data_IF_314814882200
#
_entry.id   IF_314814882200
#
_cell.length_a   1.000
_cell.length_b   1.000
_cell.length_c   1.000
_cell.angle_alpha   90.00
_cell.angle_beta   90.00
_cell.angle_gamma   90.00
#
_symmetry.space_group_name_H-M   'P 1'
#
loop_
_entity.id
_entity.type
_entity.pdbx_description
1 polymer ?
#
# COMPACT_ATOMS: atom_id res chain seq x y z
N UNK A 1 -18.20 11.43 -30.81
CA UNK A 1 -17.35 11.83 -30.21
C UNK A 1 -15.98 11.49 -31.34
N UNK A 2 -15.19 12.82 -31.09
CA UNK A 2 -14.17 12.74 -31.97
C UNK A 2 -12.63 12.22 -31.38
N UNK A 3 -12.67 10.64 -31.69
CA UNK A 3 -11.48 10.10 -31.38
C UNK A 3 -10.13 10.43 -31.75
N UNK A 4 -10.11 11.73 -32.60
CA UNK A 4 -8.93 11.70 -34.01
C UNK A 4 -7.64 12.20 -33.27
N UNK A 5 -7.65 12.37 -31.81
CA UNK A 5 -6.38 13.54 -31.54
C UNK A 5 -5.41 12.68 -30.19
N UNK A 6 -6.04 11.55 -29.94
CA UNK A 6 -5.45 11.04 -28.64
C UNK A 6 -4.12 10.60 -28.96
N UNK A 7 -3.99 9.39 -29.91
CA UNK A 7 -2.60 8.39 -30.57
C UNK A 7 -1.46 9.90 -30.43
N UNK A 8 -1.54 11.23 -31.08
CA UNK A 8 -0.73 12.26 -30.84
C UNK A 8 -0.19 12.91 -29.56
N UNK A 9 -1.26 12.84 -28.25
CA UNK A 9 -0.83 13.06 -27.19
C UNK A 9 -0.62 11.63 -26.29
N UNK A 10 -1.21 10.31 -26.63
CA UNK A 10 -0.70 9.01 -25.94
C UNK A 10 0.97 9.38 -25.47
N UNK A 11 1.68 9.65 -26.82
CA UNK A 11 3.19 9.50 -26.62
C UNK A 11 4.02 10.18 -25.60
N UNK A 12 3.10 11.52 -25.56
CA UNK A 12 3.62 12.78 -24.77
C UNK A 12 3.45 12.24 -23.26
N UNK A 13 1.67 11.87 -23.26
CA UNK A 13 1.46 11.57 -21.63
C UNK A 13 2.01 10.31 -21.02
N UNK A 14 2.76 9.16 -22.24
CA UNK A 14 3.55 8.00 -21.49
C UNK A 14 4.75 8.47 -20.82
N UNK A 15 4.86 9.64 -21.76
CA UNK A 15 6.45 10.48 -21.41
C UNK A 15 6.38 10.73 -19.76
N UNK A 16 5.23 11.88 -20.05
CA UNK A 16 4.87 12.16 -18.58
C UNK A 16 4.58 11.84 -16.97
N UNK A 17 3.98 10.39 -17.67
CA UNK A 17 3.70 9.43 -17.13
C UNK A 17 4.64 8.81 -16.27
N UNK A 18 5.78 8.49 -17.18
CA UNK A 18 6.84 8.06 -16.76
C UNK A 18 8.10 8.88 -15.78
N UNK A 19 8.28 10.37 -15.96
CA UNK A 19 8.29 11.38 -15.84
C UNK A 19 8.15 11.35 -14.22
N UNK A 20 7.08 11.56 -13.84
CA UNK A 20 5.84 11.67 -13.08
C UNK A 20 6.35 10.35 -11.94
N UNK A 21 6.67 8.94 -12.37
CA UNK A 21 6.90 8.14 -11.93
C UNK A 21 8.60 7.77 -11.49
N UNK A 22 9.12 8.64 -9.98
CA UNK A 22 10.31 8.88 -9.29
C UNK A 22 11.38 7.43 -9.27
N UNK A 23 10.95 6.16 -10.04
CA UNK A 23 11.67 5.38 -9.83
C UNK A 23 13.08 5.25 -11.13
N UNK A 24 13.83 4.24 -10.60
CA UNK A 24 15.35 4.31 -11.39
C UNK A 24 15.72 3.14 -10.86
N UNK A 25 16.39 2.45 -11.53
CA UNK A 25 17.38 1.19 -10.52
C UNK A 25 17.84 1.35 -9.11
N UNK A 26 18.98 2.83 -8.92
CA UNK A 26 18.79 2.89 -7.98
C UNK A 26 18.41 2.81 -6.75
N UNK A 27 16.93 2.35 -6.96
CA UNK A 27 15.96 2.85 -5.79
C UNK A 27 15.44 1.30 -5.40
N UNK A 28 16.24 0.57 -6.13
CA UNK A 28 16.61 -0.64 -5.73
C UNK A 28 17.78 -1.23 -4.76
N UNK A 29 18.13 -0.53 -4.00
CA UNK A 29 19.96 -0.52 -3.10
C UNK A 29 19.93 0.54 -2.62
N UNK A 30 19.27 1.68 -3.09
CA UNK A 30 19.86 3.50 -2.51
C UNK A 30 18.18 3.74 -2.05
N UNK A 31 17.76 3.89 -0.61
CA UNK A 31 16.89 4.84 -0.48
C UNK A 31 17.30 6.47 -1.14
N UNK A 32 16.17 7.04 -1.66
CA UNK A 32 15.79 8.18 -1.97
C UNK A 32 16.41 9.92 -1.43
N UNK A 33 15.99 9.60 -0.11
CA UNK A 33 16.45 10.89 0.81
C UNK A 33 17.14 9.57 1.76
N UNK A 34 18.04 10.01 1.65
CA UNK A 34 19.29 9.63 2.54
C UNK A 34 19.82 11.07 3.55
N UNK A 35 19.31 10.37 4.45
CA UNK A 35 19.86 11.28 5.90
C UNK A 35 21.09 11.56 5.55
N UNK A 36 21.56 13.17 5.65
CA UNK A 36 22.59 13.77 5.69
C UNK A 36 23.30 13.55 7.26
N UNK A 37 22.80 12.77 8.08
CA UNK A 37 23.02 12.73 9.82
C UNK A 37 22.43 11.39 10.03
N UNK A 38 22.94 10.54 11.16
CA UNK A 38 22.63 9.37 11.98
C UNK A 38 21.74 9.17 12.15
N UNK A 39 21.38 7.79 11.13
CA UNK A 39 19.83 7.25 10.99
C UNK A 39 19.76 5.85 11.49
N UNK A 40 18.41 5.30 12.11
CA UNK A 40 18.45 3.67 12.73
C UNK A 40 17.78 3.25 11.41
N UNK A 41 17.01 4.32 10.29
CA UNK A 41 16.44 3.00 9.00
C UNK A 41 17.52 3.75 7.67
N UNK A 42 18.28 2.39 7.66
CA UNK A 42 19.10 1.83 6.93
C UNK A 42 19.16 2.93 5.24
N UNK A 43 19.89 3.56 5.05
CA UNK A 43 19.16 4.31 3.89
C UNK A 43 20.33 3.53 1.77
N UNK A 44 20.76 2.10 2.64
CA UNK A 44 21.80 0.71 1.75
C UNK A 44 21.17 0.09 2.27
N UNK A 45 20.60 -1.08 1.17
CA UNK A 45 19.94 -2.78 1.56
C UNK A 45 21.41 -3.23 2.08
N UNK A 46 21.34 -3.81 3.13
CA UNK A 46 22.02 -4.57 3.85
C UNK A 46 23.15 -3.58 4.84
N UNK A 47 23.43 -2.58 5.36
CA UNK A 47 23.79 -1.76 5.99
C UNK A 47 23.17 -2.48 7.21
N UNK A 48 22.45 -2.98 7.61
CA UNK A 48 21.52 -3.34 8.79
C UNK A 48 20.95 -2.22 9.74
N UNK A 49 20.37 -2.30 10.81
CA UNK A 49 19.74 -1.38 11.67
C UNK A 49 20.00 -1.83 13.05
N UNK A 50 19.69 -0.16 14.06
CA UNK A 50 19.83 -1.06 15.40
C UNK A 50 18.11 -1.61 15.79
N UNK A 51 17.33 -1.26 15.36
CA UNK A 51 15.94 -1.81 15.17
C UNK A 51 15.91 -3.61 15.15
N UNK A 52 15.64 -3.76 16.59
CA UNK A 52 15.78 -5.63 16.65
C UNK A 52 14.22 -6.39 16.36
N UNK A 53 13.28 -5.83 16.34
CA UNK A 53 11.60 -5.95 16.36
C UNK A 53 11.04 -4.80 15.29
N UNK A 54 10.37 -5.24 14.56
CA UNK A 54 9.16 -4.70 13.96
C UNK A 54 7.81 -5.19 13.80
N UNK A 55 6.59 -4.73 14.83
CA UNK A 55 5.18 -5.08 14.64
C UNK A 55 4.74 -4.72 13.80
N UNK A 56 4.08 -5.19 13.20
CA UNK A 56 3.43 -5.25 11.87
C UNK A 56 1.60 -5.61 12.02
N UNK A 57 1.10 -4.94 12.42
CA UNK A 57 -0.55 -5.13 12.48
C UNK A 57 -1.42 -4.85 11.17
N UNK A 58 -1.58 -5.67 10.84
CA UNK A 58 -3.00 -5.50 9.51
C UNK A 58 -4.07 -5.62 10.36
N UNK A 59 -5.30 -4.81 9.76
CA UNK A 59 -6.74 -4.55 9.85
C UNK A 59 -7.15 -4.57 8.68
N UNK A 60 -8.11 -5.93 8.36
CA UNK A 60 -8.50 -6.10 7.18
C UNK A 60 -10.15 -5.52 7.21
N UNK A 61 -10.75 -5.48 6.10
CA UNK A 61 -11.71 -4.85 5.85
C UNK A 61 -12.53 -3.73 6.28
N UNK A 62 -11.10 -2.50 7.15
CA UNK A 62 -11.68 -1.58 7.32
C UNK A 62 -11.13 -0.41 6.90
N UNK A 63 -12.05 0.58 6.15
CA UNK A 63 -11.32 1.99 5.74
C UNK A 63 -11.02 2.58 6.45
N UNK A 64 -10.60 3.92 6.52
CA UNK A 64 -9.76 4.91 7.50
C UNK A 64 -10.94 5.27 8.25
N UNK A 65 -11.57 6.15 7.45
CA UNK A 65 -12.90 6.87 8.01
C UNK A 65 -13.60 5.93 8.84
N UNK A 66 -13.86 4.24 8.77
CA UNK A 66 -14.71 3.78 9.30
C UNK A 66 -14.35 3.96 10.48
N UNK A 67 -12.99 4.03 10.84
CA UNK A 67 -12.63 3.72 12.66
C UNK A 67 -12.11 5.65 12.84
N UNK A 68 -11.17 6.12 12.01
CA UNK A 68 -11.17 7.19 12.30
C UNK A 68 -11.24 8.55 11.62
N UNK A 69 -12.19 8.44 11.22
CA UNK A 69 -13.27 9.94 10.42
C UNK A 69 -13.30 10.81 11.37
N UNK A 70 -13.38 10.64 13.09
CA UNK A 70 -13.71 11.61 13.90
C UNK A 70 -12.41 11.92 14.66
N UNK A 71 -11.35 11.91 13.69
CA UNK A 71 -9.84 11.96 14.53
C UNK A 71 -9.75 13.34 13.88
N UNK A 72 -9.77 14.69 14.40
CA UNK A 72 -9.26 16.27 14.65
C UNK A 72 -8.11 16.16 13.72
N UNK A 73 -6.90 15.37 13.63
CA UNK A 73 -5.85 15.74 12.97
C UNK A 73 -6.04 15.21 11.82
N UNK A 74 -6.69 14.05 11.40
CA UNK A 74 -6.50 14.04 10.16
C UNK A 74 -7.61 14.45 9.14
N UNK A 75 -7.01 14.07 8.03
CA UNK A 75 -7.86 13.98 6.45
C UNK A 75 -8.92 13.48 6.62
N UNK A 76 -9.92 12.99 7.87
CA UNK A 76 -11.28 12.10 7.95
C UNK A 76 -12.46 12.99 7.67
N UNK A 77 -13.62 12.27 7.25
CA UNK A 77 -15.32 12.13 6.90
C UNK A 77 -16.04 11.81 8.23
N UNK A 78 -15.89 12.54 9.74
CA UNK A 78 -16.76 12.05 10.66
C UNK A 78 -18.18 11.73 10.49
N UNK A 79 -18.51 11.40 9.15
CA UNK A 79 -20.03 10.92 8.78
C UNK A 79 -19.85 9.76 8.46
N UNK A 80 -18.75 9.15 8.07
CA UNK A 80 -18.17 7.82 7.74
C UNK A 80 -17.84 6.94 9.08
N UNK A 81 -18.01 7.58 10.07
CA UNK A 81 -17.23 6.74 11.49
C UNK A 81 -18.00 6.01 12.02
N UNK A 82 -17.93 4.92 12.14
CA UNK A 82 -18.63 3.71 12.49
C UNK A 82 -18.40 3.38 14.09
N UNK A 83 -16.99 3.13 14.20
CA UNK A 83 -15.97 2.49 14.86
C UNK A 83 -15.52 3.95 15.64
N UNK A 84 -16.23 4.70 16.26
CA UNK A 84 -15.70 5.85 16.92
C UNK A 84 -15.02 5.08 18.25
N UNK A 85 -14.26 6.28 19.05
CA UNK A 85 -13.08 6.33 20.28
C UNK A 85 -14.13 5.43 20.83
N UNK A 86 -15.13 5.29 21.61
CA UNK A 86 -15.85 4.39 22.30
C UNK A 86 -15.29 3.11 22.13
N UNK A 87 -15.43 2.98 20.96
CA UNK A 87 -15.71 1.42 20.32
C UNK A 87 -14.13 0.97 19.85
N UNK A 88 -13.33 1.98 19.81
CA UNK A 88 -12.14 1.81 19.35
C UNK A 88 -10.61 2.70 20.22
N UNK A 89 -10.83 2.34 21.45
CA UNK A 89 -10.24 3.48 22.59
C UNK A 89 -8.62 3.16 22.16
N UNK A 90 -8.36 1.90 21.79
CA UNK A 90 -6.63 1.71 21.62
C UNK A 90 -6.31 2.10 20.26
N UNK A 91 -7.14 2.45 19.07
CA UNK A 91 -6.59 2.62 17.79
C UNK A 91 -6.40 3.94 17.93
N UNK A 92 -7.49 5.26 18.70
CA UNK A 92 -7.37 6.34 18.46
C UNK A 92 -6.24 6.80 19.99
N UNK A 93 -6.16 5.89 20.41
CA UNK A 93 -4.80 6.12 21.60
C UNK A 93 -3.46 6.27 21.14
N UNK A 94 -3.13 5.09 20.00
CA UNK A 94 -2.12 4.97 19.65
C UNK A 94 -1.72 6.05 18.00
N UNK A 95 -2.91 6.41 17.43
CA UNK A 95 -2.68 7.84 16.95
C UNK A 95 -2.19 8.83 17.41
N UNK A 96 -2.90 9.42 18.59
CA UNK A 96 -2.63 10.35 19.54
C UNK A 96 -0.78 10.17 20.06
N UNK A 97 -0.45 8.96 20.19
CA UNK A 97 0.47 8.79 20.66
C UNK A 97 1.81 9.04 19.43
N UNK A 98 1.22 8.54 18.49
CA UNK A 98 2.52 8.66 17.54
C UNK A 98 2.13 9.09 15.97
N UNK A 99 2.63 8.58 15.33
CA UNK A 99 2.26 9.29 14.00
C UNK A 99 1.06 8.62 12.95
N UNK A 100 0.13 9.83 12.66
CA UNK A 100 -1.22 9.50 12.29
C UNK A 100 -0.78 9.39 10.45
N UNK A 101 -0.72 8.86 9.55
CA UNK A 101 -1.01 8.41 7.86
C UNK A 101 -2.20 8.69 7.84
N UNK A 102 -2.69 9.62 6.92
CA UNK A 102 -3.99 9.87 6.97
C UNK A 102 -4.61 10.03 5.62
N UNK A 103 -3.40 9.78 4.55
CA UNK A 103 -3.50 9.67 3.02
C UNK A 103 -2.77 8.52 2.52
N UNK A 104 -2.80 7.38 3.03
CA UNK A 104 -2.50 5.84 2.61
C UNK A 104 -3.40 5.50 1.55
N UNK A 105 -3.56 4.82 0.60
CA UNK A 105 -4.68 4.26 -0.39
C UNK A 105 -4.04 2.47 -0.71
N UNK A 106 -4.38 1.82 -0.62
CA UNK A 106 -4.40 0.26 -0.64
C UNK A 106 -5.23 0.15 -1.82
N UNK A 107 -3.79 -0.10 -2.65
CA UNK A 107 -4.82 -1.00 -4.58
C UNK A 107 -5.06 -2.28 -4.37
N UNK A 108 -6.10 -2.31 -3.49
CA UNK A 108 -6.85 -3.75 -3.26
C UNK A 108 -8.23 -4.16 -3.10
N UNK A 109 -9.09 -4.66 -3.62
CA UNK A 109 -10.64 -4.73 -3.44
C UNK A 109 -10.97 -6.07 -2.17
N UNK A 110 -9.68 -6.84 -2.22
CA UNK A 110 -10.38 -8.13 -1.27
C UNK A 110 -9.07 -8.12 -0.61
N UNK A 111 -9.19 -9.36 0.53
CA UNK A 111 -7.94 -9.61 1.13
C UNK A 111 -6.47 -10.41 0.62
N UNK A 112 -7.11 -11.15 -0.96
CA UNK A 112 -6.21 -11.96 -1.78
C UNK A 112 -4.95 -11.03 -1.93
N UNK A 113 -5.15 -9.82 -2.53
CA UNK A 113 -4.47 -9.02 -2.95
C UNK A 113 -3.86 -7.69 -2.21
N UNK A 114 -5.23 -7.62 -1.13
CA UNK A 114 -4.38 -6.50 -0.21
C UNK A 114 -3.70 -7.28 1.10
N UNK A 115 -3.03 -8.12 1.22
CA UNK A 115 -2.04 -8.53 2.06
C UNK A 115 -1.04 -8.47 1.21
N UNK A 116 -0.90 -8.89 0.14
CA UNK A 116 0.66 -8.64 -1.26
C UNK A 116 0.66 -7.25 -1.35
N UNK A 117 -0.01 -6.43 -1.42
CA UNK A 117 0.27 -4.93 -1.63
C UNK A 117 0.61 -4.66 -0.27
N UNK A 118 0.09 -4.88 0.95
CA UNK A 118 0.44 -4.50 2.55
C UNK A 118 1.67 -5.32 2.87
N UNK A 119 1.76 -6.58 2.73
CA UNK A 119 3.39 -7.01 3.09
C UNK A 119 4.51 -7.58 1.95
N UNK A 120 3.99 -7.08 0.55
CA UNK A 120 5.39 -7.38 -0.40
C UNK A 120 5.23 -6.17 -1.31
N UNK A 121 4.71 -5.27 -0.86
CA UNK A 121 4.26 -4.11 -2.23
C UNK A 121 4.33 -4.36 -3.11
N UNK A 122 3.44 -5.76 -3.53
CA UNK A 122 3.33 -5.68 -4.98
C UNK A 122 1.77 -6.98 -4.94
N UNK A 123 1.19 -7.15 -5.61
CA UNK A 123 0.21 -8.12 -6.06
C UNK A 123 0.82 -8.98 -7.55
N UNK A 124 0.54 -9.68 -7.35
CA UNK A 124 0.81 -10.62 -8.67
C UNK A 124 0.28 -10.57 -9.83
N UNK A 125 0.41 -10.64 -10.72
CA UNK A 125 -0.32 -10.77 -12.38
C UNK A 125 -1.46 -12.12 -12.18
N UNK A 126 -0.66 -12.97 -11.91
CA UNK A 126 -1.58 -14.18 -11.50
C UNK A 126 -2.51 -13.95 -10.39
N UNK A 127 -2.15 -13.22 -9.14
CA UNK A 127 -3.23 -13.03 -7.88
C UNK A 127 -4.72 -12.05 -8.74
N UNK A 128 -4.17 -11.01 -9.33
CA UNK A 128 -4.78 -10.04 -10.49
C UNK A 128 -6.33 -10.63 -10.98
N UNK A 129 -5.48 -11.88 -11.52
CA UNK A 129 -6.47 -12.36 -13.04
C UNK A 129 -7.06 -13.25 -12.13
N UNK A 130 -6.94 -14.21 -10.50
CA UNK A 130 -7.79 -15.34 -10.70
C UNK A 130 -8.18 -15.28 -9.44
N UNK A 131 -8.34 -14.13 -8.20
CA UNK A 131 -9.36 -13.54 -7.64
C UNK A 131 -10.65 -13.51 -7.32
N UNK A 132 -10.89 -13.06 -9.42
CA UNK A 132 -12.12 -12.11 -9.23
C UNK A 132 -12.78 -13.73 -9.90
N UNK A 133 -12.31 -14.21 -10.62
CA UNK A 133 -13.07 -15.68 -10.88
C UNK A 133 -13.09 -16.25 -10.06
N UNK A 134 -12.51 -17.02 -9.16
CA UNK A 134 -12.45 -17.61 -7.95
C UNK A 134 -13.47 -17.34 -7.10
N UNK A 135 -13.77 -16.13 -6.53
CA UNK A 135 -14.55 -15.40 -5.75
C UNK A 135 -16.03 -15.43 -6.09
N UNK A 136 -16.44 -15.16 -7.95
CA UNK A 136 -17.42 -15.21 -8.07
C UNK A 136 -17.61 -17.12 -8.69
N UNK A 137 -17.01 -17.74 -7.97
CA UNK A 137 -17.58 -19.27 -8.39
C UNK A 137 -17.52 -19.37 -9.67
N UNK A 138 -16.62 -18.85 -10.47
CA UNK A 138 -16.54 -19.39 -12.09
C UNK A 138 -15.25 -19.85 -12.43
N UNK A 139 -14.13 -19.87 -10.98
CA UNK A 139 -12.86 -21.04 -11.18
C UNK A 139 -12.64 -21.50 -9.59
N UNK A 140 -12.13 -22.85 -10.00
CA UNK A 140 -11.82 -23.59 -8.54
C UNK A 140 -10.55 -23.83 -8.81
N UNK A 141 -9.58 -23.06 -9.56
CA UNK A 141 -8.01 -23.41 -9.80
C UNK A 141 -7.03 -23.06 -8.39
N UNK A 142 -6.43 -24.00 -8.25
CA UNK A 142 -5.64 -23.38 -7.21
C UNK A 142 -4.95 -22.35 -7.24
N UNK A 143 -4.73 -21.32 -5.71
CA UNK A 143 -2.93 -21.12 -5.84
C UNK A 143 -2.11 -21.73 -6.44
N UNK A 144 -0.70 -21.28 -6.91
CA UNK A 144 0.40 -21.67 -7.70
C UNK A 144 1.38 -20.79 -6.98
N UNK A 145 2.51 -21.21 -7.37
CA UNK A 145 3.73 -20.25 -7.10
C UNK A 145 4.12 -18.96 -7.92
N UNK A 146 2.95 -18.94 -8.62
CA UNK A 146 2.51 -17.91 -9.87
C UNK A 146 2.46 -16.92 -8.61
N UNK A 147 1.58 -16.85 -7.77
CA UNK A 147 0.56 -16.19 -7.01
C UNK A 147 1.67 -15.29 -5.58
N UNK A 148 2.83 -15.89 -5.78
CA UNK A 148 4.19 -15.49 -5.04
C UNK A 148 5.07 -14.57 -5.13
N UNK A 149 4.61 -13.38 -4.30
CA UNK A 149 5.77 -12.23 -5.11
C UNK A 149 7.33 -12.46 -4.82
N UNK A 150 7.76 -12.30 -6.21
CA UNK A 150 9.46 -12.39 -6.76
C UNK A 150 10.35 -11.70 -5.49
N UNK A 151 10.22 -10.72 -4.89
CA UNK A 151 10.71 -10.11 -3.92
C UNK A 151 10.44 -10.37 -2.50
N UNK A 152 9.11 -11.52 -2.44
CA UNK A 152 9.02 -12.04 -1.09
C UNK A 152 7.87 -11.06 -0.20
N UNK A 153 8.00 -11.81 1.04
CA UNK A 153 6.59 -10.80 1.77
C UNK A 153 8.09 -10.32 2.58
N UNK A 154 7.37 -9.39 3.90
CA UNK A 154 8.30 -9.08 4.98
C UNK A 154 8.48 -10.07 5.94
N UNK A 155 7.99 -11.50 6.02
CA UNK A 155 8.58 -12.69 6.78
C UNK A 155 8.47 -13.75 5.61
#
# INVERSE_FOLDING_TARGET
>A
MKTRDYRKKLRSLTRQAYANCPYNDDLLSKAKNNPSGPSIVPSTVGLGSPIKHVIYIIKENRTYDQVFGDLPQGNGDSRLTIFGREVTPNHHALVEQFVLLDNIYCDAEVSVDGHQWSNAAYATDFTEKHWPARYGGMSDAPYTAAAVPSAGYLW
#
